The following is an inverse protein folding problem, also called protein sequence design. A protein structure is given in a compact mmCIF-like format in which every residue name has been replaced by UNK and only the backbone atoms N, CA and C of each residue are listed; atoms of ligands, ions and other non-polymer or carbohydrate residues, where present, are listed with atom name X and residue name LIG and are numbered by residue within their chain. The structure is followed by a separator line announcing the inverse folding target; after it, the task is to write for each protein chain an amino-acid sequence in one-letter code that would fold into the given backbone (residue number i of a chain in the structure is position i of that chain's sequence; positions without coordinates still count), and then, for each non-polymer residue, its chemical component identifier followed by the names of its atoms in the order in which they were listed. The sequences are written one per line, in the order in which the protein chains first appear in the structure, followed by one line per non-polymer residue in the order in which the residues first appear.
data_IF_031654689609
#
_entry.id   IF_031654689609
#
_cell.length_a   1.000
_cell.length_b   1.000
_cell.length_c   1.000
_cell.angle_alpha   90.00
_cell.angle_beta   90.00
_cell.angle_gamma   90.00
#
_symmetry.space_group_name_H-M   'P 1'
#
loop_
_entity.id
_entity.type
_entity.pdbx_description
1 polymer ?
#
# COMPACT_ATOMS: atom_id res chain seq x y z
N UNK A 1 27.13 16.29 79.43
CA UNK A 1 28.39 17.20 79.23
C UNK A 1 28.06 17.82 77.37
N UNK A 2 27.72 19.54 77.49
CA UNK A 2 27.45 20.35 76.83
C UNK A 2 25.63 20.67 75.66
N UNK A 3 24.88 21.08 76.24
CA UNK A 3 24.62 22.64 76.28
C UNK A 3 24.81 23.15 74.58
N UNK A 4 23.11 23.36 74.26
CA UNK A 4 22.99 24.68 73.88
C UNK A 4 23.52 25.72 72.35
N UNK A 5 22.89 25.95 71.12
CA UNK A 5 23.06 26.82 70.77
C UNK A 5 21.78 26.38 69.27
N UNK A 6 20.41 27.18 70.11
CA UNK A 6 20.27 28.41 69.45
C UNK A 6 19.61 28.28 67.81
N UNK A 7 18.34 28.14 68.01
CA UNK A 7 17.05 28.95 68.18
C UNK A 7 17.11 30.76 67.78
N UNK A 8 17.24 30.78 66.44
CA UNK A 8 16.69 32.30 66.27
C UNK A 8 16.77 32.04 64.62
N UNK A 9 15.32 32.05 64.33
CA UNK A 9 14.94 32.64 63.12
C UNK A 9 13.39 32.09 62.81
N UNK A 10 12.64 32.21 63.91
CA UNK A 10 11.46 32.58 63.59
C UNK A 10 11.27 33.64 62.29
N UNK A 11 10.07 33.38 61.20
CA UNK A 11 9.46 33.81 60.09
C UNK A 11 10.26 33.91 59.04
N UNK A 12 9.55 33.16 58.18
CA UNK A 12 8.91 33.29 57.02
C UNK A 12 8.85 32.05 56.32
N UNK A 13 7.71 31.16 56.35
CA UNK A 13 6.95 30.09 55.49
C UNK A 13 5.50 30.21 55.64
N UNK A 14 5.61 31.08 54.69
CA UNK A 14 3.75 31.62 54.42
C UNK A 14 3.19 30.47 53.47
N UNK A 15 2.68 29.15 53.52
CA UNK A 15 1.43 28.91 52.82
C UNK A 15 1.88 28.83 51.03
N UNK A 16 1.92 27.28 51.02
CA UNK A 16 1.94 26.93 49.96
C UNK A 16 1.68 25.39 49.68
N UNK A 17 0.39 25.48 49.81
CA UNK A 17 -0.69 24.03 49.41
C UNK A 17 -0.49 23.38 48.48
N UNK A 18 0.09 22.22 48.26
CA UNK A 18 0.09 21.17 46.81
C UNK A 18 -1.78 21.57 46.66
N UNK A 19 -2.13 22.47 45.41
CA UNK A 19 -3.20 21.83 44.87
C UNK A 19 -3.71 20.68 44.35
N UNK A 20 -4.35 19.89 44.90
CA UNK A 20 -4.51 18.41 44.22
C UNK A 20 -5.16 18.90 42.68
N UNK A 21 -3.97 18.53 41.57
CA UNK A 21 -4.61 19.11 40.19
C UNK A 21 -5.52 17.51 39.39
N UNK A 22 -6.40 17.43 39.41
CA UNK A 22 -7.55 16.19 38.79
C UNK A 22 -6.84 16.64 38.09
N UNK A 23 -5.95 16.32 36.44
CA UNK A 23 -6.34 16.30 35.35
C UNK A 23 -7.48 15.43 34.80
N UNK A 24 -8.54 15.50 34.97
CA UNK A 24 -9.80 14.76 34.25
C UNK A 24 -9.30 14.69 32.68
N UNK A 25 -8.69 13.81 32.52
CA UNK A 25 -8.19 13.17 31.18
C UNK A 25 -9.64 12.44 30.59
N UNK A 26 -10.46 12.82 30.38
CA UNK A 26 -11.99 12.19 30.26
C UNK A 26 -11.16 11.33 28.53
N UNK A 27 -11.33 10.38 28.92
CA UNK A 27 -11.38 9.58 27.54
C UNK A 27 -12.36 9.55 26.86
N UNK A 28 -13.09 10.68 25.89
CA UNK A 28 -13.83 10.61 25.33
C UNK A 28 -13.35 9.42 23.92
N UNK A 29 -13.86 8.26 23.60
CA UNK A 29 -13.20 7.19 22.42
C UNK A 29 -14.21 7.87 21.29
N UNK A 30 -13.60 9.09 20.78
CA UNK A 30 -14.20 9.58 19.80
C UNK A 30 -13.15 10.20 18.96
N UNK A 31 -13.03 10.30 17.78
CA UNK A 31 -12.31 10.62 16.94
C UNK A 31 -12.43 12.06 16.69
N UNK A 32 -10.95 12.63 17.28
CA UNK A 32 -11.02 14.17 17.38
C UNK A 32 -10.33 15.13 15.70
N UNK A 33 -11.28 15.63 15.20
CA UNK A 33 -10.92 16.62 14.23
C UNK A 33 -9.76 17.22 14.76
N UNK A 34 -8.00 17.11 13.86
CA UNK A 34 -7.56 18.32 14.01
C UNK A 34 -7.37 18.91 12.95
N UNK A 35 -7.63 20.50 13.27
CA UNK A 35 -7.54 22.11 12.92
C UNK A 35 -8.70 21.71 11.38
N UNK A 36 -9.47 22.83 11.16
CA UNK A 36 -9.98 23.54 10.85
C UNK A 36 -8.95 24.12 9.74
N UNK A 37 -8.93 23.68 8.23
CA UNK A 37 -7.76 24.45 7.82
C UNK A 37 -9.01 24.98 6.56
N UNK A 38 -8.92 26.50 7.01
CA UNK A 38 -9.43 27.60 5.88
C UNK A 38 -8.92 27.30 4.55
N UNK A 39 -9.63 26.66 3.51
CA UNK A 39 -9.15 26.85 2.25
C UNK A 39 -8.85 28.19 1.40
N UNK A 40 -7.25 28.53 1.03
CA UNK A 40 -6.65 29.28 0.30
C UNK A 40 -7.24 29.35 -1.10
N UNK A 41 -7.49 30.32 -1.98
CA UNK A 41 -7.99 29.80 -3.25
C UNK A 41 -7.17 29.04 -4.31
N UNK A 42 -7.69 28.52 -5.13
CA UNK A 42 -7.24 27.24 -6.16
C UNK A 42 -5.80 27.92 -7.07
N UNK A 43 -4.86 27.37 -6.43
CA UNK A 43 -3.42 28.08 -7.55
C UNK A 43 -3.88 26.74 -8.49
N UNK A 44 -3.78 26.44 -9.68
CA UNK A 44 -3.83 25.25 -10.85
C UNK A 44 -2.41 25.20 -10.32
N UNK A 45 -1.70 24.19 -9.79
CA UNK A 45 -1.02 23.38 -9.92
C UNK A 45 -0.68 21.81 -10.53
N UNK A 46 0.40 21.91 -11.62
CA UNK A 46 0.57 21.26 -12.55
C UNK A 46 0.28 19.95 -12.60
N UNK A 47 -0.59 19.23 -14.07
CA UNK A 47 -0.99 17.97 -14.06
C UNK A 47 -0.12 16.93 -13.81
N UNK A 48 -0.43 15.99 -13.24
CA UNK A 48 0.06 14.43 -13.08
C UNK A 48 0.00 13.86 -14.09
N UNK A 49 0.93 14.10 -14.69
CA UNK A 49 1.13 12.85 -16.24
C UNK A 49 1.23 11.31 -15.77
N UNK A 50 0.22 10.72 -16.27
CA UNK A 50 0.31 9.03 -16.41
C UNK A 50 1.34 8.91 -17.63
N UNK A 51 2.34 8.09 -16.75
CA UNK A 51 2.90 7.65 -17.65
C UNK A 51 2.67 6.55 -18.65
N UNK A 52 2.35 6.60 -19.78
CA UNK A 52 1.91 5.67 -20.54
C UNK A 52 3.24 3.87 -20.94
N UNK A 53 2.46 2.98 -20.56
CA UNK A 53 3.24 1.64 -20.79
C UNK A 53 4.06 2.02 -22.05
N UNK A 54 4.98 1.00 -21.34
CA UNK A 54 6.11 0.66 -22.65
C UNK A 54 5.43 -0.42 -23.97
N UNK A 55 5.01 -0.15 -24.62
CA UNK A 55 4.76 -0.78 -25.82
C UNK A 55 6.25 -0.99 -26.89
N UNK A 56 6.38 -2.45 -26.56
CA UNK A 56 7.42 -2.96 -27.42
C UNK A 56 7.66 -2.68 -29.15
N UNK A 57 8.80 -2.16 -29.36
CA UNK A 57 8.67 -1.26 -30.85
C UNK A 57 9.25 -2.37 -31.88
N UNK A 58 8.68 -2.78 -32.77
CA UNK A 58 9.48 -3.71 -33.43
C UNK A 58 10.64 -2.93 -34.46
N UNK A 59 11.93 -3.67 -34.62
CA UNK A 59 13.05 -3.00 -35.18
C UNK A 59 12.48 -2.69 -36.84
N UNK A 60 13.31 -1.40 -37.51
CA UNK A 60 13.67 -1.41 -38.45
C UNK A 60 13.94 -1.77 -39.49
N UNK A 61 13.41 -2.62 -40.33
CA UNK A 61 13.60 -3.15 -41.89
C UNK A 61 14.50 -2.34 -42.40
N UNK A 62 15.26 -2.41 -42.93
CA UNK A 62 16.28 -1.62 -44.08
C UNK A 62 16.13 -1.90 -45.39
N UNK A 63 14.97 -0.92 -46.52
CA UNK A 63 14.45 -2.06 -47.73
C UNK A 63 15.78 -0.93 -49.00
N UNK A 64 16.79 -1.47 -49.58
CA UNK A 64 17.74 -1.10 -50.67
C UNK A 64 16.83 -0.83 -51.62
N UNK A 65 16.82 0.29 -52.03
CA UNK A 65 16.13 0.84 -53.31
C UNK A 65 17.19 1.28 -54.39
N UNK A 66 17.43 0.58 -55.49
CA UNK A 66 18.65 1.00 -56.21
C UNK A 66 18.24 2.59 -57.45
N UNK A 67 18.81 3.20 -57.84
CA UNK A 67 18.81 3.46 -58.64
C UNK A 67 19.84 4.61 -59.54
N UNK A 68 20.34 4.40 -60.46
CA UNK A 68 21.11 4.50 -60.90
C UNK A 68 21.97 6.09 -61.35
N UNK A 69 23.37 5.89 -61.95
CA UNK A 69 24.12 7.29 -62.12
C UNK A 69 23.42 7.97 -63.78
N UNK A 70 24.23 8.75 -64.34
CA UNK A 70 25.25 9.05 -64.97
C UNK A 70 25.97 10.43 -65.06
N UNK A 71 27.56 10.17 -65.52
CA UNK A 71 28.37 10.47 -65.49
C UNK A 71 28.65 12.43 -65.82
N UNK A 72 29.36 13.10 -65.53
CA UNK A 72 30.65 13.98 -66.28
C UNK A 72 31.02 15.33 -65.59
N UNK A 73 32.61 14.39 -65.72
CA UNK A 73 33.72 15.55 -66.32
C UNK A 73 34.41 16.56 -65.33
N UNK A 74 35.94 15.93 -64.48
CA UNK A 74 36.60 17.45 -64.17
C UNK A 74 37.68 16.61 -64.32
N UNK A 75 39.34 18.17 -65.48
CA UNK A 75 40.14 17.94 -65.78
C UNK A 75 41.16 17.42 -65.21
N UNK A 76 42.64 17.11 -65.37
CA UNK A 76 43.12 16.90 -64.58
C UNK A 76 44.78 17.72 -64.64
N UNK A 77 44.93 18.30 -63.60
CA UNK A 77 46.65 19.29 -63.55
C UNK A 77 47.58 18.46 -62.78
N UNK A 78 48.45 18.35 -62.82
CA UNK A 78 49.48 17.63 -62.36
C UNK A 78 50.60 18.40 -61.31
N UNK A 79 50.99 18.23 -60.49
CA UNK A 79 51.23 18.82 -59.14
C UNK A 79 51.65 18.42 -57.95
N UNK A 80 52.72 17.81 -57.83
CA UNK A 80 53.71 17.63 -56.62
C UNK A 80 53.12 16.80 -55.25
N UNK A 81 53.24 15.48 -55.14
CA UNK A 81 53.04 15.26 -54.03
C UNK A 81 54.34 15.31 -53.12
N UNK A 82 54.07 16.37 -51.93
CA UNK A 82 54.61 16.14 -50.30
C UNK A 82 53.94 14.93 -49.83
N UNK A 83 54.83 13.79 -49.53
CA UNK A 83 54.54 12.80 -47.99
C UNK A 83 54.65 13.92 -47.28
N UNK A 84 54.37 14.45 -46.33
CA UNK A 84 53.97 14.85 -44.89
C UNK A 84 54.34 13.56 -43.81
N UNK A 85 55.81 12.93 -43.50
CA UNK A 85 56.40 11.81 -42.75
C UNK A 85 55.60 12.67 -41.24
N UNK A 86 54.70 11.27 -41.02
CA UNK A 86 54.41 11.63 -38.92
C UNK A 86 55.80 11.44 -37.97
N UNK A 87 55.26 12.30 -37.26
CA UNK A 87 56.42 13.38 -36.41
C UNK A 87 56.19 11.71 -35.05
N UNK A 88 57.49 11.26 -34.56
CA UNK A 88 57.25 10.48 -33.16
C UNK A 88 56.38 10.55 -32.04
N UNK A 89 55.36 10.11 -31.96
CA UNK A 89 55.08 10.16 -30.51
C UNK A 89 55.83 9.69 -29.13
N UNK A 90 55.95 10.72 -28.34
CA UNK A 90 56.45 10.40 -26.69
C UNK A 90 55.48 9.95 -26.46
N UNK A 91 55.81 8.74 -25.55
CA UNK A 91 54.83 7.49 -24.37
C UNK A 91 54.79 8.14 -23.24
N UNK A 92 53.94 7.97 -22.25
CA UNK A 92 54.03 6.63 -21.28
C UNK A 92 53.57 5.62 -21.52
N UNK A 93 53.99 4.28 -21.80
CA UNK A 93 53.14 3.20 -21.21
C UNK A 93 53.57 2.25 -20.58
N UNK A 94 52.38 2.49 -19.26
CA UNK A 94 52.63 1.60 -18.06
C UNK A 94 51.97 0.15 -18.09
N UNK A 95 53.60 -0.61 -18.52
CA UNK A 95 53.94 -2.00 -18.29
C UNK A 95 53.77 -2.30 -17.14
N UNK A 96 53.07 -3.19 -16.52
CA UNK A 96 53.52 -4.11 -15.39
C UNK A 96 54.01 -5.04 -15.45
N UNK A 97 55.49 -5.23 -15.03
CA UNK A 97 56.79 -6.43 -14.48
C UNK A 97 55.61 -7.12 -13.49
N UNK A 98 55.51 -8.41 -14.33
CA UNK A 98 55.34 -9.86 -13.79
C UNK A 98 56.71 -10.42 -13.39
N UNK A 99 57.17 -9.95 -12.20
CA UNK A 99 58.42 -11.38 -11.96
C UNK A 99 57.66 -12.39 -10.89
N UNK A 100 57.86 -13.51 -12.18
CA UNK A 100 58.11 -14.84 -11.35
C UNK A 100 58.92 -15.28 -10.68
N UNK A 101 57.92 -15.39 -9.11
CA UNK A 101 58.88 -15.58 -7.89
C UNK A 101 58.72 -17.17 -8.22
N UNK A 102 59.21 -18.02 -7.91
CA UNK A 102 58.84 -20.03 -7.93
C UNK A 102 58.73 -20.18 -6.23
N UNK A 103 57.75 -21.33 -6.16
CA UNK A 103 58.28 -21.96 -4.69
C UNK A 103 57.67 -21.85 -3.40
N UNK A 104 56.79 -21.67 -3.07
CA UNK A 104 56.43 -22.65 -1.78
C UNK A 104 55.19 -23.57 -1.43
N UNK A 105 55.43 -24.83 -1.44
CA UNK A 105 54.48 -26.09 -0.71
C UNK A 105 53.14 -25.24 -0.14
N UNK A 106 52.62 -26.13 -1.02
CA UNK A 106 51.07 -26.66 -0.60
C UNK A 106 50.83 -27.18 0.51
N UNK A 107 50.32 -26.62 1.46
CA UNK A 107 49.80 -26.89 2.42
C UNK A 107 48.57 -27.94 2.20
N UNK A 108 48.54 -28.85 2.34
CA UNK A 108 46.85 -29.55 1.85
C UNK A 108 45.79 -29.02 3.36
N UNK A 109 44.75 -28.58 2.60
CA UNK A 109 43.51 -27.65 3.58
C UNK A 109 43.04 -29.46 4.22
N UNK A 110 42.32 -28.97 4.99
CA UNK A 110 41.66 -29.72 5.73
C UNK A 110 40.10 -30.64 5.08
N UNK A 111 40.38 -31.61 4.24
CA UNK A 111 38.96 -31.80 3.54
C UNK A 111 37.63 -31.98 4.19
N UNK A 112 37.26 -30.79 4.31
CA UNK A 112 35.65 -30.76 5.01
C UNK A 112 34.94 -31.83 4.72
N UNK A 113 35.03 -33.32 5.43
CA UNK A 113 33.96 -34.12 5.40
C UNK A 113 32.58 -33.55 5.46
N UNK A 114 31.94 -33.57 5.07
CA UNK A 114 30.42 -33.32 4.89
C UNK A 114 30.00 -34.77 5.45
N UNK A 115 29.70 -34.85 6.80
CA UNK A 115 29.04 -35.32 7.42
C UNK A 115 27.44 -35.18 7.19
N UNK A 116 26.88 -35.72 6.35
CA UNK A 116 25.27 -35.92 6.73
C UNK A 116 24.83 -37.13 7.70
N UNK A 117 24.33 -35.84 8.52
CA UNK A 117 23.77 -36.47 10.24
C UNK A 117 22.49 -36.48 9.50
N UNK A 118 22.29 -38.25 9.34
CA UNK A 118 20.35 -38.20 9.17
C UNK A 118 19.62 -37.34 10.06
N UNK A 119 18.98 -36.37 9.71
CA UNK A 119 17.64 -35.74 10.58
C UNK A 119 17.01 -36.53 11.09
N UNK A 120 16.52 -36.81 11.98
CA UNK A 120 15.38 -37.66 12.88
C UNK A 120 14.16 -37.61 11.69
N UNK A 121 13.71 -38.19 11.09
CA UNK A 121 12.28 -38.16 10.68
C UNK A 121 11.31 -37.57 11.07
N UNK A 122 10.87 -36.72 11.40
CA UNK A 122 9.70 -36.52 11.88
C UNK A 122 8.54 -37.22 11.44
N UNK A 123 8.07 -38.22 11.90
CA UNK A 123 6.63 -38.43 11.38
C UNK A 123 5.35 -37.58 12.13
N UNK A 124 5.46 -36.33 10.65
CA UNK A 124 4.16 -35.85 11.10
C UNK A 124 2.97 -36.82 11.27
N UNK A 125 2.10 -36.93 11.94
CA UNK A 125 1.00 -37.95 11.53
C UNK A 125 -0.04 -37.26 10.92
N UNK A 126 0.18 -37.75 9.59
CA UNK A 126 -1.20 -37.24 8.51
C UNK A 126 -2.45 -37.67 9.41
N UNK A 127 -2.87 -36.18 9.51
CA UNK A 127 -4.52 -36.05 9.85
C UNK A 127 -5.24 -36.15 8.95
N UNK A 128 -5.48 -37.59 8.74
CA UNK A 128 -6.79 -37.90 7.55
C UNK A 128 -7.85 -37.20 8.62
N UNK A 129 -8.12 -36.22 7.45
CA UNK A 129 -9.24 -35.17 7.55
C UNK A 129 -10.52 -35.89 7.41
N UNK A 130 -11.12 -36.71 8.56
CA UNK A 130 -12.59 -37.50 8.54
C UNK A 130 -13.68 -35.98 8.58
N UNK A 131 -14.37 -36.06 7.22
CA UNK A 131 -15.33 -35.24 7.15
C UNK A 131 -16.55 -35.15 8.39
N UNK A 132 -16.88 -34.60 8.88
CA UNK A 132 -17.93 -34.72 9.68
C UNK A 132 -18.99 -35.92 9.39
N UNK A 133 -20.10 -36.53 10.38
CA UNK A 133 -20.92 -37.35 9.57
C UNK A 133 -21.96 -36.26 9.06
N UNK A 134 -22.76 -36.07 7.68
CA UNK A 134 -23.50 -35.78 7.40
C UNK A 134 -24.54 -36.02 7.79
N UNK A 135 -25.41 -35.59 8.85
CA UNK A 135 -26.52 -36.11 10.03
C UNK A 135 -27.14 -35.82 8.05
N UNK A 136 -27.77 -37.06 7.47
CA UNK A 136 -28.91 -36.65 6.59
C UNK A 136 -30.31 -36.91 7.88
N UNK A 137 -31.05 -35.63 7.58
CA UNK A 137 -32.13 -35.61 8.33
C UNK A 137 -33.33 -35.88 7.03
N UNK A 138 -33.30 -37.17 6.85
CA UNK A 138 -34.66 -37.99 6.72
C UNK A 138 -35.90 -36.91 6.62
N UNK A 139 -35.78 -35.45 6.26
CA UNK A 139 -37.26 -35.72 6.07
C UNK A 139 -37.83 -36.10 5.42
N UNK A 140 -38.83 -37.05 6.65
CA UNK A 140 -39.81 -38.25 6.46
C UNK A 140 -40.76 -37.21 5.17
N UNK A 141 -41.04 -37.37 3.96
CA UNK A 141 -42.06 -37.36 3.00
C UNK A 141 -43.76 -38.09 3.71
N UNK A 142 -44.52 -36.82 4.28
CA UNK A 142 -45.53 -37.17 4.90
C UNK A 142 -46.85 -37.51 3.39
N UNK A 143 -47.26 -38.42 3.41
CA UNK A 143 -48.22 -37.87 2.06
C UNK A 143 -49.49 -37.22 2.03
N UNK A 144 -49.74 -36.06 0.74
CA UNK A 144 -50.37 -35.68 0.08
C UNK A 144 -51.92 -34.97 0.79
N UNK A 145 -52.02 -34.04 1.33
CA UNK A 145 -53.47 -33.56 1.07
C UNK A 145 -52.86 -32.34 0.19
N UNK A 146 -53.33 -32.69 -1.06
CA UNK A 146 -53.65 -31.73 -2.27
C UNK A 146 -54.94 -30.83 -1.66
N UNK A 147 -54.23 -29.36 -1.41
CA UNK A 147 -55.39 -28.74 -1.52
C UNK A 147 -55.29 -27.90 -2.91
N UNK A 148 -56.39 -27.54 -3.78
CA UNK A 148 -56.54 -26.90 -4.54
C UNK A 148 -55.35 -25.62 -4.56
N UNK A 149 -55.21 -25.31 -5.87
CA UNK A 149 -54.12 -24.56 -5.91
C UNK A 149 -55.16 -22.95 -6.61
N UNK A 150 -55.95 -21.98 -5.38
CA UNK A 150 -56.68 -20.58 -5.55
C UNK A 150 -56.49 -19.51 -4.84
N UNK A 151 -54.91 -19.63 -5.06
CA UNK A 151 -54.57 -18.61 -3.94
C UNK A 151 -54.66 -17.31 -4.94
N UNK A 152 -55.81 -16.87 -5.36
CA UNK A 152 -55.62 -15.47 -5.65
C UNK A 152 -55.38 -14.64 -4.25
N UNK A 153 -54.11 -14.18 -4.70
CA UNK A 153 -53.34 -12.72 -4.04
C UNK A 153 -54.22 -11.53 -3.75
N UNK A 154 -55.49 -11.90 -2.86
CA UNK A 154 -55.58 -10.32 -2.44
C UNK A 154 -54.81 -9.72 -1.46
N UNK A 155 -54.37 -8.55 -1.90
CA UNK A 155 -53.29 -7.91 -1.31
C UNK A 155 -53.92 -7.37 0.04
N UNK A 156 -53.52 -8.07 1.28
CA UNK A 156 -53.52 -7.23 2.31
C UNK A 156 -54.08 -6.00 2.58
N UNK A 157 -55.23 -5.74 3.00
CA UNK A 157 -55.66 -4.40 3.13
C UNK A 157 -54.81 -3.69 4.17
N UNK A 158 -53.82 -2.55 4.34
CA UNK A 158 -53.42 -1.71 4.85
C UNK A 158 -52.05 -1.90 5.81
N UNK A 159 -51.13 -3.11 5.34
CA UNK A 159 -49.52 -2.32 4.91
C UNK A 159 -48.80 -1.73 3.83
N UNK A 160 -49.24 -0.33 3.66
CA UNK A 160 -48.90 0.53 2.83
C UNK A 160 -47.44 0.00 2.49
N UNK A 161 -47.10 -0.69 1.26
CA UNK A 161 -46.27 -0.89 0.39
C UNK A 161 -45.45 0.21 0.52
N UNK A 162 -44.44 0.64 1.87
CA UNK A 162 -44.23 1.79 1.89
C UNK A 162 -43.12 1.61 0.53
N UNK A 163 -42.88 2.63 -0.28
CA UNK A 163 -42.05 2.52 -1.57
C UNK A 163 -39.88 3.21 -0.42
N UNK A 164 -39.34 1.88 -0.29
CA UNK A 164 -37.43 2.42 -0.34
C UNK A 164 -37.35 4.06 -0.27
N UNK A 165 -37.43 5.00 0.77
CA UNK A 165 -37.43 6.68 0.33
C UNK A 165 -36.71 6.98 -0.48
N UNK A 166 -37.57 7.01 -1.80
CA UNK A 166 -36.33 7.83 -3.26
C UNK A 166 -35.63 8.85 -3.02
N UNK A 167 -34.58 8.65 -2.53
CA UNK A 167 -33.73 9.15 -2.12
C UNK A 167 -33.38 10.32 -3.27
N UNK A 168 -33.48 12.10 -3.16
CA UNK A 168 -32.75 12.63 -4.35
C UNK A 168 -31.66 12.39 -5.00
N UNK A 169 -30.63 11.94 -4.01
CA UNK A 169 -29.30 11.41 -4.11
C UNK A 169 -29.13 10.27 -3.86
N UNK A 170 -28.57 9.47 -4.80
CA UNK A 170 -28.75 8.01 -4.25
C UNK A 170 -27.21 7.29 -4.01
N UNK A 171 -27.28 6.40 -3.23
CA UNK A 171 -25.84 5.70 -3.08
C UNK A 171 -24.92 5.36 -4.34
N UNK A 172 -24.02 5.85 -4.78
CA UNK A 172 -23.12 5.36 -6.04
C UNK A 172 -23.14 3.79 -5.89
N UNK A 173 -23.77 2.73 -4.68
CA UNK A 173 -23.70 1.29 -4.98
C UNK A 173 -24.86 0.76 -4.72
N UNK A 174 -25.33 -0.47 -4.73
CA UNK A 174 -26.70 -1.23 -4.98
C UNK A 174 -26.88 -1.91 -3.70
N UNK A 175 -25.20 -2.67 -3.40
CA UNK A 175 -25.76 -3.51 -2.21
C UNK A 175 -24.38 -2.94 -1.10
N UNK A 176 -24.51 -2.81 0.00
CA UNK A 176 -26.13 -3.11 0.72
C UNK A 176 -27.34 -1.96 1.17
N UNK A 177 -28.09 -2.40 0.94
CA UNK A 177 -29.42 -1.69 0.88
C UNK A 177 -29.74 -1.27 1.91
N UNK A 178 -29.34 0.87 2.16
CA UNK A 178 -29.32 1.43 3.07
C UNK A 178 -30.74 1.96 2.78
N UNK A 179 -31.09 2.43 4.43
CA UNK A 179 -32.50 3.20 4.64
C UNK A 179 -32.55 4.46 4.43
N UNK A 180 -31.12 4.90 4.98
CA UNK A 180 -30.67 6.55 4.69
C UNK A 180 -30.49 6.77 3.58
N UNK A 181 -30.82 8.30 3.33
CA UNK A 181 -29.97 8.60 2.22
C UNK A 181 -29.00 9.49 2.44
N UNK A 182 -27.95 9.33 1.08
CA UNK A 182 -26.54 10.09 1.89
C UNK A 182 -26.54 11.99 1.58
N UNK A 183 -26.14 12.57 2.42
CA UNK A 183 -25.79 13.82 2.82
C UNK A 183 -25.73 14.43 1.72
N UNK A 184 -24.54 13.93 0.71
CA UNK A 184 -23.90 14.66 -0.77
C UNK A 184 -24.48 13.21 -1.74
N UNK A 185 -23.66 13.65 -3.05
CA UNK A 185 -23.28 13.38 -4.17
C UNK A 185 -22.01 12.57 -3.77
N UNK A 186 -22.02 11.77 -4.34
CA UNK A 186 -20.54 10.70 -4.58
C UNK A 186 -19.37 11.47 -5.36
N UNK A 187 -18.37 11.73 -4.46
CA UNK A 187 -17.33 12.12 -5.29
C UNK A 187 -16.52 11.61 -5.92
N UNK A 188 -15.90 11.60 -7.25
CA UNK A 188 -15.33 11.09 -7.92
C UNK A 188 -13.54 11.52 -7.59
N UNK A 189 -12.14 10.83 -7.28
CA UNK A 189 -10.88 11.17 -7.03
C UNK A 189 -9.92 10.53 -7.72
N UNK A 190 -8.92 11.17 -8.39
CA UNK A 190 -7.74 9.91 -8.46
C UNK A 190 -7.36 9.36 -7.31
N UNK A 191 -7.08 8.25 -6.92
CA UNK A 191 -7.04 7.16 -6.38
C UNK A 191 -5.46 6.05 -6.47
N UNK A 192 -5.09 5.45 -5.62
CA UNK A 192 -4.16 4.34 -5.42
C UNK A 192 -5.08 3.70 -4.90
N UNK A 193 -4.31 2.03 -4.73
CA UNK A 193 -4.71 0.94 -4.21
C UNK A 193 -3.57 0.07 -4.59
N UNK A 194 -3.14 -0.47 -3.34
CA UNK A 194 -2.50 -1.55 -3.03
C UNK A 194 -2.87 -2.44 -1.85
N UNK A 195 -2.54 -3.99 -2.02
CA UNK A 195 -2.59 -5.04 -1.57
C UNK A 195 -1.52 -5.09 -0.44
N UNK A 196 -2.24 -5.75 0.56
CA UNK A 196 -0.81 -6.04 1.49
C UNK A 196 -1.26 -7.53 2.58
N UNK A 197 -0.16 -8.63 2.89
CA UNK A 197 -0.64 -9.94 3.23
C UNK A 197 -1.46 -9.52 4.41
N UNK A 198 -1.93 -8.87 5.20
CA UNK A 198 -3.06 -8.56 5.91
C UNK A 198 -3.76 -7.37 5.82
N UNK A 199 -3.93 -6.62 5.06
CA UNK A 199 -5.04 -5.53 4.55
C UNK A 199 -4.73 -4.92 2.88
N UNK A 200 -5.27 -3.25 3.40
CA UNK A 200 -4.93 -2.40 1.88
C UNK A 200 -4.86 -1.05 2.17
N UNK A 201 -4.23 -0.53 1.31
CA UNK A 201 -4.16 0.94 1.69
C UNK A 201 -4.83 1.65 0.11
N UNK A 202 -5.22 2.94 0.91
CA UNK A 202 -5.59 3.66 -0.44
C UNK A 202 -5.60 4.73 -0.31
N UNK A 203 -4.89 5.48 -1.65
CA UNK A 203 -4.51 6.89 -1.31
C UNK A 203 -5.95 7.18 -2.13
N UNK A 204 -6.38 8.61 -1.49
CA UNK A 204 -7.41 9.63 -1.96
C UNK A 204 -7.04 10.81 -2.16
N UNK A 205 -6.38 11.32 -3.70
CA UNK A 205 -5.74 12.69 -4.11
C UNK A 205 -6.89 13.67 -3.69
N UNK A 206 -8.08 14.29 -3.74
CA UNK A 206 -8.80 15.08 -3.50
C UNK A 206 -8.44 15.10 -2.15
N UNK A 207 -8.04 14.23 -0.72
CA UNK A 207 -7.63 14.78 0.59
C UNK A 207 -6.80 14.45 0.63
N UNK A 208 -5.54 14.19 -0.11
CA UNK A 208 -3.98 14.25 0.38
C UNK A 208 -4.21 13.28 1.31
N UNK A 209 -4.75 12.30 1.01
CA UNK A 209 -4.70 10.87 2.46
C UNK A 209 -4.84 9.67 1.90
N UNK A 210 -4.23 8.44 3.00
CA UNK A 210 -3.68 7.08 2.79
C UNK A 210 -4.82 6.39 3.75
N UNK A 211 -5.50 6.35 3.38
CA UNK A 211 -6.50 5.13 4.27
C UNK A 211 -5.84 3.76 4.38
N UNK A 212 -5.56 3.28 5.76
CA UNK A 212 -4.97 2.25 6.10
C UNK A 212 -5.94 1.16 6.60
N UNK A 213 -6.37 -0.16 6.18
CA UNK A 213 -7.35 -1.11 6.50
C UNK A 213 -7.01 -2.67 6.69
N UNK A 214 -6.94 -2.84 7.73
CA UNK A 214 -6.37 -4.14 8.63
C UNK A 214 -6.86 -5.12 8.45
N UNK A 215 -6.94 -5.97 7.82
CA UNK A 215 -8.02 -7.31 8.15
C UNK A 215 -8.03 -8.35 9.92
N UNK A 216 -6.81 -7.94 10.22
CA UNK A 216 -6.83 -8.34 12.07
C UNK A 216 -7.89 -8.04 12.85
N UNK A 217 -8.40 -8.74 13.94
CA UNK A 217 -9.34 -7.97 14.36
C UNK A 217 -9.23 -6.90 15.64
N UNK A 218 -8.00 -6.36 15.40
CA UNK A 218 -7.33 -5.44 16.75
C UNK A 218 -8.43 -4.13 15.82
N UNK A 219 -8.41 -3.36 16.75
CA UNK A 219 -8.88 -2.07 17.13
C UNK A 219 -7.97 -1.05 17.07
N UNK A 220 -8.19 0.38 16.49
CA UNK A 220 -8.36 0.46 15.39
C UNK A 220 -8.49 -0.76 14.02
N UNK A 221 -9.50 -0.92 13.39
CA UNK A 221 -9.26 -1.88 11.76
C UNK A 221 -9.16 -1.17 10.61
N UNK A 222 -9.30 0.60 11.11
CA UNK A 222 -9.01 1.16 9.65
C UNK A 222 -8.13 2.60 10.26
N UNK A 223 -7.47 3.28 9.52
CA UNK A 223 -7.04 4.70 10.23
C UNK A 223 -6.68 5.15 8.75
N UNK A 224 -6.31 6.71 9.03
CA UNK A 224 -5.99 7.59 7.57
C UNK A 224 -4.91 8.54 7.86
N UNK A 225 -4.11 8.80 7.24
CA UNK A 225 -2.88 9.20 7.56
C UNK A 225 -3.24 10.05 6.03
N UNK A 226 -2.33 11.29 6.55
CA UNK A 226 -1.46 12.28 5.45
C UNK A 226 -0.64 11.86 4.32
N UNK A 227 -0.61 11.99 3.21
CA UNK A 227 -0.08 12.17 2.41
C UNK A 227 1.37 12.66 2.56
N UNK A 228 2.70 12.57 3.35
CA UNK A 228 3.46 13.09 2.94
C UNK A 228 4.64 13.26 2.18
N UNK A 229 4.37 12.15 1.47
CA UNK A 229 5.33 12.07 0.55
C UNK A 229 5.67 13.33 -0.53
N UNK A 230 7.00 13.08 -0.81
CA UNK A 230 7.13 14.35 -2.47
C UNK A 230 8.19 13.53 -2.92
N UNK A 231 8.10 14.00 -4.53
CA UNK A 231 8.91 14.00 -5.43
C UNK A 231 10.26 14.59 -5.03
N UNK A 232 11.25 13.18 -4.81
CA UNK A 232 12.44 13.02 -4.53
C UNK A 232 13.02 12.20 -3.36
N UNK A 233 11.81 12.48 -2.80
CA UNK A 233 12.30 11.47 -1.74
C UNK A 233 12.38 9.99 -1.65
N UNK A 234 13.15 9.48 -0.88
CA UNK A 234 13.04 7.14 -1.25
C UNK A 234 11.94 6.80 -1.21
N UNK A 235 11.87 6.22 -2.33
CA UNK A 235 10.59 5.71 -2.75
C UNK A 235 10.68 4.46 -1.45
N UNK A 236 11.67 3.42 -1.21
CA UNK A 236 11.81 2.52 -0.18
C UNK A 236 13.08 2.42 0.35
N UNK A 237 12.82 1.76 1.67
CA UNK A 237 14.33 1.71 2.64
C UNK A 237 14.84 0.76 2.71
N UNK A 238 15.92 0.58 1.69
CA UNK A 238 16.66 -0.90 1.60
C UNK A 238 17.45 -1.43 2.40
N UNK A 239 17.19 -0.44 4.33
CA UNK A 239 17.47 -1.18 5.39
C UNK A 239 16.72 -2.12 6.15
N UNK A 240 15.23 -2.18 5.71
CA UNK A 240 14.54 -2.77 5.94
C UNK A 240 14.27 -3.86 5.23
N UNK A 241 15.16 -4.64 3.98
CA UNK A 241 15.05 -5.38 3.26
C UNK A 241 15.17 -6.83 3.92
N UNK A 242 16.26 -6.89 4.63
CA UNK A 242 16.91 -7.91 6.02
C UNK A 242 16.03 -8.04 6.35
N UNK A 243 15.04 -7.56 7.19
CA UNK A 243 13.57 -8.13 7.79
C UNK A 243 12.20 -8.63 6.53
N UNK A 244 12.44 -8.66 5.71
CA UNK A 244 11.53 -9.37 4.46
C UNK A 244 11.74 -10.89 5.11
N UNK A 245 10.26 -11.63 5.61
CA UNK A 245 10.31 -12.55 5.42
C UNK A 245 10.72 -13.36 3.91
N UNK A 246 10.62 -14.66 4.15
CA UNK A 246 11.40 -15.36 2.72
C UNK A 246 10.22 -15.43 1.28
N UNK A 247 9.06 -15.02 2.21
CA UNK A 247 7.88 -14.91 1.12
C UNK A 247 7.77 -14.11 0.52
N UNK A 248 8.39 -12.69 1.51
CA UNK A 248 7.72 -10.92 1.20
C UNK A 248 8.43 -10.89 0.16
N UNK A 249 8.29 -10.59 -1.16
CA UNK A 249 8.30 -9.88 -2.18
C UNK A 249 8.63 -8.54 -2.14
N UNK A 250 7.69 -7.46 -1.97
CA UNK A 250 7.82 -6.43 -2.23
C UNK A 250 7.38 -5.53 -0.41
N UNK A 251 8.57 -4.08 -0.79
CA UNK A 251 8.08 -2.78 0.07
C UNK A 251 7.14 -2.52 -0.92
N UNK A 252 6.18 -1.82 -0.08
CA UNK A 252 5.38 -0.75 -0.35
C UNK A 252 6.38 0.63 -0.70
N UNK A 253 5.98 1.54 -1.78
CA UNK A 253 6.67 2.39 -2.31
C UNK A 253 6.14 3.34 -1.68
N UNK A 254 7.06 4.85 -2.30
CA UNK A 254 6.32 6.42 -2.09
C UNK A 254 5.90 6.51 -0.79
N UNK A 255 4.41 7.32 -1.36
CA UNK A 255 3.46 7.11 -0.09
C UNK A 255 2.82 6.45 0.86
N UNK A 256 2.58 5.39 0.15
CA UNK A 256 2.19 3.88 0.62
C UNK A 256 3.40 3.52 1.74
N UNK A 257 4.67 3.79 1.06
CA UNK A 257 5.68 3.40 1.57
C UNK A 257 6.11 4.00 2.90
N UNK A 258 5.97 4.92 2.88
CA UNK A 258 6.45 6.24 3.88
C UNK A 258 5.47 5.82 5.05
N UNK A 259 4.50 5.70 4.81
CA UNK A 259 3.60 5.37 5.72
C UNK A 259 3.61 4.40 6.59
N UNK A 260 3.85 3.42 5.92
CA UNK A 260 4.18 1.70 6.15
C UNK A 260 5.46 1.79 6.87
N UNK A 261 6.73 2.45 6.62
CA UNK A 261 7.66 2.59 7.55
C UNK A 261 7.97 3.52 8.37
N UNK A 262 6.88 4.67 8.61
CA UNK A 262 7.47 5.79 9.48
C UNK A 262 5.93 5.75 10.67
N UNK A 263 5.25 5.16 10.19
CA UNK A 263 3.57 4.86 11.17
C UNK A 263 3.85 3.79 12.58
N UNK A 264 3.59 4.08 13.50
CA UNK A 264 3.93 3.15 14.51
C UNK A 264 3.02 1.98 14.28
N UNK A 265 3.27 0.75 14.36
CA UNK A 265 2.77 -0.44 14.39
C UNK A 265 1.78 -0.76 12.65
N UNK A 266 2.09 0.39 11.67
CA UNK A 266 1.23 0.23 10.39
C UNK A 266 1.93 -1.33 9.77
N UNK A 267 3.15 -1.19 9.39
CA UNK A 267 4.38 -2.74 9.08
C UNK A 267 3.91 -3.72 9.45
N UNK A 268 3.93 -3.46 11.09
CA UNK A 268 3.62 -5.01 11.69
C UNK A 268 2.04 -5.33 11.42
N UNK A 269 1.02 -4.68 11.34
CA UNK A 269 0.18 -4.97 11.37
C UNK A 269 -0.35 -5.49 9.96
N UNK A 270 -0.18 -4.74 8.69
CA UNK A 270 -0.40 -4.67 7.69
C UNK A 270 0.05 -6.03 6.67
N UNK A 271 1.67 -5.87 6.85
CA UNK A 271 2.75 -6.65 6.35
C UNK A 271 3.39 -5.94 5.49
N UNK A 272 3.79 -6.89 4.53
CA UNK A 272 4.27 -6.80 3.39
C UNK A 272 3.72 -6.21 2.07
N UNK A 273 3.87 -5.76 1.25
CA UNK A 273 2.65 -5.42 -0.25
C UNK A 273 3.17 -6.61 -0.97
N UNK A 274 2.18 -7.13 -1.44
CA UNK A 274 1.57 -8.15 -2.22
C UNK A 274 2.23 -8.23 -3.71
N UNK A 275 2.11 -6.73 -4.09
CA UNK A 275 2.29 -6.41 -5.51
C UNK A 275 3.94 -5.06 -5.83
N UNK A 276 4.63 -5.38 -6.63
CA UNK A 276 5.86 -4.63 -6.34
C UNK A 276 5.19 -2.93 -6.71
N UNK A 277 3.97 -2.63 -7.27
CA UNK A 277 3.55 -1.38 -7.82
C UNK A 277 2.17 -0.86 -7.07
N UNK A 278 1.80 0.49 -6.66
CA UNK A 278 0.50 0.51 -6.47
C UNK A 278 -0.51 0.85 -8.16
N UNK A 279 -2.01 0.38 -7.74
CA UNK A 279 -2.53 0.61 -9.15
C UNK A 279 -3.14 2.13 -8.92
N UNK A 280 -2.83 2.62 -9.53
CA UNK A 280 -3.94 4.20 -9.91
C UNK A 280 -5.01 3.72 -10.59
N UNK A 281 -6.19 4.53 -9.98
CA UNK A 281 -7.45 4.60 -10.56
C UNK A 281 -8.44 5.39 -10.29
N UNK A 282 -9.86 5.58 -10.52
CA UNK A 282 -10.35 6.44 -10.04
C UNK A 282 -11.18 6.22 -9.09
N UNK A 283 -11.00 6.12 -7.79
CA UNK A 283 -12.13 6.50 -6.31
C UNK A 283 -13.62 6.93 -6.57
N UNK A 284 -13.87 6.58 -5.95
CA UNK A 284 -15.90 7.18 -5.82
C UNK A 284 -16.08 6.96 -4.74
N UNK A 285 -16.19 7.96 -3.55
CA UNK A 285 -16.50 8.08 -2.09
C UNK A 285 -17.83 8.76 -1.65
N UNK A 286 -18.40 8.69 -0.94
CA UNK A 286 -19.42 9.15 -0.49
C UNK A 286 -19.59 8.29 0.99
N UNK A 287 -20.03 9.74 1.89
CA UNK A 287 -20.05 9.60 3.28
C UNK A 287 -21.29 9.34 3.57
N UNK A 288 -22.00 8.98 4.93
CA UNK A 288 -22.91 8.53 5.41
C UNK A 288 -23.26 9.63 6.58
N UNK A 289 -24.36 9.90 6.96
CA UNK A 289 -24.62 10.84 8.30
C UNK A 289 -24.27 10.32 9.43
N UNK A 290 -23.74 9.22 9.65
CA UNK A 290 -22.89 8.29 11.09
C UNK A 290 -21.78 8.72 10.69
N UNK A 291 -21.30 9.07 9.58
CA UNK A 291 -19.66 8.91 9.56
C UNK A 291 -19.36 7.83 8.51
N UNK A 292 -19.57 6.78 8.67
CA UNK A 292 -19.07 5.90 7.50
C UNK A 292 -18.60 6.75 6.18
N UNK A 293 -17.82 6.07 6.09
CA UNK A 293 -16.99 6.60 4.44
C UNK A 293 -17.30 5.17 3.84
N UNK A 294 -17.73 5.32 2.66
CA UNK A 294 -17.65 4.42 1.43
C UNK A 294 -16.55 4.92 0.52
N UNK A 295 -15.99 3.76 0.19
CA UNK A 295 -14.92 3.66 -0.78
C UNK A 295 -14.86 2.40 -1.91
N UNK A 296 -15.10 2.84 -3.32
CA UNK A 296 -15.06 1.74 -4.38
C UNK A 296 -14.10 1.44 -4.37
N UNK A 297 -13.25 0.46 -4.24
CA UNK A 297 -12.02 -0.07 -4.74
C UNK A 297 -11.76 -0.39 -6.77
N UNK A 298 -10.78 -0.69 -6.96
CA UNK A 298 -10.50 -1.27 -8.17
C UNK A 298 -11.20 -1.69 -9.11
N UNK A 299 -11.61 -2.96 -8.38
CA UNK A 299 -12.61 -4.50 -8.56
C UNK A 299 -13.91 -4.54 -8.80
N UNK A 300 -14.57 -2.70 -8.35
CA UNK A 300 -15.91 -2.78 -8.24
C UNK A 300 -16.44 -2.84 -6.97
N UNK A 301 -15.84 -3.35 -5.71
CA UNK A 301 -16.16 -3.67 -4.77
C UNK A 301 -16.02 -2.58 -3.71
N UNK A 302 -16.92 -2.35 -2.59
CA UNK A 302 -17.00 -1.45 -1.58
C UNK A 302 -16.56 -1.50 -0.41
N UNK A 303 -15.89 -0.41 0.16
CA UNK A 303 -15.46 -0.71 1.56
C UNK A 303 -16.56 0.32 1.85
N UNK A 304 -16.79 0.03 3.57
CA UNK A 304 -17.20 0.93 4.36
C UNK A 304 -16.61 0.75 5.63
N UNK A 305 -15.92 2.32 5.69
CA UNK A 305 -15.06 2.52 7.04
C UNK A 305 -16.05 3.40 7.97
N UNK A 306 -16.34 2.57 9.05
CA UNK A 306 -17.27 2.81 10.17
C UNK A 306 -16.43 3.76 11.00
N UNK A 307 -17.02 4.84 11.94
CA UNK A 307 -16.24 5.80 12.55
C UNK A 307 -16.09 5.21 14.02
N UNK A 308 -16.60 4.24 14.73
CA UNK A 308 -16.17 3.68 15.71
C UNK A 308 -14.64 2.47 15.53
N UNK A 309 -14.20 2.68 13.99
CA UNK A 309 -12.94 2.03 13.80
C UNK A 309 -12.82 0.56 12.71
N UNK A 310 -14.33 0.05 12.85
CA UNK A 310 -14.67 -0.84 11.72
C UNK A 310 -14.90 -0.80 10.22
N UNK A 311 -14.94 -2.21 9.48
CA UNK A 311 -14.78 -1.66 8.24
C UNK A 311 -15.49 -3.27 7.69
N UNK A 312 -15.89 -2.46 6.44
CA UNK A 312 -16.66 -3.79 6.15
C UNK A 312 -16.13 -4.02 4.41
N UNK A 313 -16.47 -4.75 3.25
CA UNK A 313 -16.51 -4.85 2.17
C UNK A 313 -17.59 -5.93 1.80
N UNK A 314 -17.99 -4.68 0.51
CA UNK A 314 -19.11 -5.39 -0.25
C UNK A 314 -19.03 -5.72 -1.47
N UNK A 315 -19.04 -6.62 -2.02
CA UNK A 315 -19.19 -7.00 -3.68
C UNK A 315 -19.96 -7.91 -4.45
#
# INVERSE_FOLDING_TARGET
MKTFFGLIFVALAVLILPACNTSEGVIDGRPRLISEVTLPPVTLAPTRALSPTAIASPMPQETEEIAASPAMTSTAVPGITVTPTLPPSKTPSITPSVTATAADTATPAPTREIRITPEPTVLVPTMVFMPPPTQAVVVAANPTLALPAGDVSLPLPGVPDQPAASCSTPWFFTYPVLPDCPPSAAVESPAAYQTFEYGYMIWIGNQSAIYVIYISADMPRWQVFPDNWVEGMPDSDPSLDALAPPYAEWQPRRGFGLVWRTEPGVMSRIGWAESPYEQGYTAVLQTRTDGTIFIREPNGRVFALSPDGNWQLYG
#
